data_IF_095215264317
#
_entry.id   IF_095215264317
#
_cell.length_a   1.000
_cell.length_b   1.000
_cell.length_c   1.000
_cell.angle_alpha   90.00
_cell.angle_beta   90.00
_cell.angle_gamma   90.00
#
_symmetry.space_group_name_H-M   'P 1'
#
loop_
_entity.id
_entity.type
_entity.pdbx_description
1 polymer ?
#
# COMPACT_ATOMS: atom_id res chain seq x y z
N UNK A 1 -15.97 -12.83 18.53
CA UNK A 1 -15.92 -11.14 17.82
C UNK A 1 -14.85 -10.68 18.31
N UNK A 2 -13.67 -10.39 17.07
CA UNK A 2 -12.57 -10.30 17.49
C UNK A 2 -12.35 -8.58 17.46
N UNK A 3 -12.24 -8.42 19.00
CA UNK A 3 -11.83 -6.77 19.22
C UNK A 3 -10.22 -6.59 18.90
N UNK A 4 -10.06 -5.30 18.31
CA UNK A 4 -9.14 -4.51 18.52
C UNK A 4 -7.64 -5.01 18.98
N UNK A 5 -6.66 -4.90 17.38
CA UNK A 5 -5.70 -3.83 17.64
C UNK A 5 -4.93 -3.64 18.54
N UNK A 6 -4.18 -4.54 19.38
CA UNK A 6 -3.81 -4.31 20.84
C UNK A 6 -3.19 -2.66 20.32
N UNK A 7 -3.60 -1.84 20.79
CA UNK A 7 -3.20 -0.07 21.32
C UNK A 7 -1.96 -0.29 22.25
N UNK A 8 -0.85 0.11 21.57
CA UNK A 8 0.38 -0.23 22.15
C UNK A 8 0.40 0.07 23.38
N UNK A 9 0.47 -0.45 24.99
CA UNK A 9 0.03 -1.01 26.14
C UNK A 9 1.59 -0.82 26.47
N UNK A 10 1.84 0.57 27.32
CA UNK A 10 3.54 1.03 27.78
C UNK A 10 4.24 -0.39 27.94
N UNK A 11 5.28 -0.31 27.62
CA UNK A 11 5.81 -2.11 27.41
C UNK A 11 6.53 -1.39 28.15
N UNK A 12 6.74 -1.49 29.85
CA UNK A 12 7.41 -1.11 31.00
C UNK A 12 8.59 -0.18 30.93
N UNK A 13 9.37 0.27 32.43
CA UNK A 13 9.86 1.03 32.89
C UNK A 13 11.22 0.47 32.10
N UNK A 14 11.77 0.31 30.85
CA UNK A 14 12.61 -0.63 30.25
C UNK A 14 13.09 0.79 29.36
N UNK A 15 14.44 0.80 30.22
CA UNK A 15 15.55 1.74 29.21
C UNK A 15 15.83 0.67 27.95
N UNK A 16 15.73 1.47 26.87
CA UNK A 16 15.82 -0.09 25.49
C UNK A 16 17.26 0.88 24.92
N UNK A 17 18.48 0.14 24.82
CA UNK A 17 19.84 0.31 24.39
C UNK A 17 20.14 0.14 22.48
N UNK A 18 19.43 -0.61 21.93
CA UNK A 18 19.52 -0.55 21.14
C UNK A 18 19.79 1.07 20.03
N UNK A 19 20.61 1.03 19.10
CA UNK A 19 21.20 2.41 18.93
C UNK A 19 20.54 2.42 16.97
N UNK A 20 20.20 1.60 16.47
CA UNK A 20 19.37 0.84 15.31
C UNK A 20 17.72 1.09 15.67
N UNK A 21 17.07 1.13 14.57
CA UNK A 21 15.88 0.77 14.37
C UNK A 21 15.24 -0.70 14.65
N UNK A 22 16.31 -1.48 13.91
CA UNK A 22 16.23 -3.47 14.18
C UNK A 22 16.97 -3.71 15.77
N UNK A 23 18.14 -3.03 16.09
CA UNK A 23 18.11 -3.48 17.49
C UNK A 23 17.29 -2.79 18.21
N UNK A 24 16.61 -2.21 18.53
CA UNK A 24 15.14 -1.47 19.31
C UNK A 24 14.49 -2.66 19.14
N UNK A 25 14.03 -2.92 17.95
CA UNK A 25 12.68 -3.38 17.84
C UNK A 25 13.30 -5.05 18.18
N UNK A 26 14.41 -5.77 18.15
CA UNK A 26 14.44 -6.98 18.40
C UNK A 26 14.43 -7.08 20.36
N UNK A 27 15.35 -5.97 20.71
CA UNK A 27 15.26 -5.51 22.33
C UNK A 27 13.68 -5.68 22.86
N UNK A 28 12.79 -5.02 22.23
CA UNK A 28 11.39 -4.95 22.54
C UNK A 28 10.87 -6.41 22.43
N UNK A 29 11.10 -7.02 21.21
CA UNK A 29 10.03 -8.00 20.22
C UNK A 29 11.02 -9.43 20.58
N UNK A 30 12.24 -9.58 21.18
CA UNK A 30 12.88 -10.69 21.07
C UNK A 30 13.23 -11.32 20.00
N UNK A 31 12.49 -10.78 18.92
CA UNK A 31 13.11 -11.30 17.18
C UNK A 31 13.14 -9.89 16.61
N UNK A 32 14.01 -10.38 15.15
CA UNK A 32 14.33 -9.44 14.00
C UNK A 32 12.93 -8.97 13.57
N UNK A 33 13.10 -7.81 13.08
CA UNK A 33 11.95 -7.58 11.69
C UNK A 33 11.75 -8.62 10.70
N UNK A 34 12.80 -9.24 10.29
CA UNK A 34 12.67 -10.08 8.83
C UNK A 34 11.46 -11.18 9.60
N UNK A 35 12.40 -12.25 10.80
CA UNK A 35 11.41 -12.90 11.24
C UNK A 35 10.24 -12.47 11.70
N UNK A 36 9.88 -11.36 12.27
CA UNK A 36 8.35 -11.19 12.39
C UNK A 36 7.38 -10.72 10.77
N UNK A 37 8.31 -10.63 10.22
CA UNK A 37 7.59 -10.19 8.93
C UNK A 37 7.33 -11.60 8.11
N UNK A 38 8.04 -12.17 8.28
CA UNK A 38 8.08 -14.01 7.63
C UNK A 38 6.63 -14.59 8.47
N UNK A 39 6.99 -14.53 9.92
CA UNK A 39 5.82 -14.81 10.68
C UNK A 39 4.37 -14.39 10.34
N UNK A 40 4.65 -13.20 9.82
CA UNK A 40 2.94 -12.30 9.24
C UNK A 40 2.76 -12.97 7.98
N UNK A 41 3.96 -13.19 7.18
CA UNK A 41 3.34 -13.98 5.92
C UNK A 41 2.89 -15.39 6.34
N UNK A 42 3.13 -16.30 6.76
CA UNK A 42 2.99 -17.73 7.15
C UNK A 42 1.53 -17.58 7.52
N UNK A 43 1.73 -16.90 8.94
CA UNK A 43 0.03 -16.42 8.94
C UNK A 43 -1.11 -16.37 7.78
N UNK A 44 -0.42 -15.52 6.86
CA UNK A 44 -1.65 -15.13 6.35
C UNK A 44 -2.28 -16.14 5.10
N UNK A 45 -0.42 -16.77 4.92
CA UNK A 45 -0.58 -17.88 3.62
C UNK A 45 -1.46 -19.57 4.33
N UNK A 46 -1.08 -19.31 5.93
CA UNK A 46 -2.25 -20.74 6.27
C UNK A 46 -3.87 -20.04 6.71
N UNK A 47 -4.08 -18.66 6.85
CA UNK A 47 -5.33 -18.12 6.72
C UNK A 47 -6.51 -18.03 5.20
N UNK A 48 -5.77 -17.13 4.19
CA UNK A 48 -5.81 -17.16 2.80
C UNK A 48 -5.30 -17.91 1.81
N UNK A 49 -4.93 -19.23 2.31
CA UNK A 49 -4.42 -19.88 0.97
C UNK A 49 -3.75 -19.50 -0.01
N UNK A 50 -2.90 -17.98 0.42
CA UNK A 50 -2.52 -17.77 -0.93
C UNK A 50 -1.35 -16.68 -0.28
N UNK A 51 -0.23 -15.94 -0.87
CA UNK A 51 0.63 -15.07 -0.32
C UNK A 51 -0.20 -13.32 -0.33
N UNK A 52 0.84 -12.53 0.11
CA UNK A 52 0.27 -11.06 0.44
C UNK A 52 0.49 -10.39 -1.38
N UNK A 53 1.28 -10.76 -1.77
CA UNK A 53 1.35 -10.14 -2.92
C UNK A 53 0.26 -10.59 -3.97
N UNK A 54 -0.10 -12.40 -4.14
CA UNK A 54 -1.02 -12.90 -4.88
C UNK A 54 -2.22 -12.75 -4.15
N UNK A 55 -2.67 -12.09 -3.09
CA UNK A 55 -3.58 -11.55 -2.29
C UNK A 55 -4.33 -10.46 -2.91
N UNK A 56 -2.60 -9.11 -2.77
CA UNK A 56 -3.18 -7.87 -2.96
C UNK A 56 -2.92 -7.79 -5.11
N UNK A 57 -2.51 -8.67 -5.86
CA UNK A 57 -3.17 -8.77 -7.35
C UNK A 57 -4.30 -8.95 -7.40
N UNK A 58 -4.97 -10.20 -6.98
CA UNK A 58 -6.24 -10.73 -7.06
C UNK A 58 -7.30 -9.25 -6.72
N UNK A 59 -7.29 -8.96 -5.41
CA UNK A 59 -8.04 -7.49 -4.52
C UNK A 59 -7.79 -6.61 -6.19
N UNK A 60 -6.53 -6.19 -6.69
CA UNK A 60 -6.20 -5.03 -7.40
C UNK A 60 -7.42 -4.78 -8.83
N UNK A 61 -6.76 -5.75 -9.51
CA UNK A 61 -7.80 -6.54 -10.49
C UNK A 61 -8.96 -6.62 -10.53
N UNK A 62 -10.15 -7.30 -8.77
CA UNK A 62 -11.10 -7.22 -8.78
C UNK A 62 -11.86 -6.33 -9.13
N UNK A 63 -11.49 -4.88 -8.86
CA UNK A 63 -11.94 -4.05 -8.56
C UNK A 63 -11.83 -2.80 -9.68
N UNK A 64 -13.20 -2.03 -10.14
CA UNK A 64 -12.65 -1.03 -11.13
C UNK A 64 -11.69 0.36 -10.30
N UNK A 65 -11.24 1.04 -10.87
CA UNK A 65 -11.18 2.49 -10.00
C UNK A 65 -12.07 2.94 -9.47
N UNK A 66 -13.12 3.17 -10.20
CA UNK A 66 -14.38 3.69 -10.03
C UNK A 66 -14.92 2.89 -8.07
N UNK A 67 -14.90 1.82 -8.28
CA UNK A 67 -15.10 1.24 -7.13
C UNK A 67 -14.25 1.18 -6.07
N UNK A 68 -12.84 1.56 -6.45
CA UNK A 68 -11.82 1.50 -5.62
C UNK A 68 -11.33 2.88 -4.77
N UNK A 69 -12.32 4.10 -5.41
CA UNK A 69 -12.08 5.10 -5.22
C UNK A 69 -13.63 5.45 -4.22
N UNK A 70 -14.63 5.04 -4.45
CA UNK A 70 -16.15 4.66 -3.53
C UNK A 70 -15.50 4.00 -2.00
N UNK A 71 -14.53 2.46 -2.36
CA UNK A 71 -13.98 2.13 -1.25
C UNK A 71 -13.35 3.03 0.03
N UNK A 72 -12.70 3.79 -0.88
CA UNK A 72 -11.18 4.54 -0.11
C UNK A 72 -12.29 5.73 0.61
N UNK A 73 -13.22 6.20 -0.22
CA UNK A 73 -13.39 7.68 0.14
C UNK A 73 -15.30 7.89 0.67
N UNK A 74 -15.98 6.45 0.25
CA UNK A 74 -17.61 6.37 0.45
C UNK A 74 -18.14 6.41 -0.35
N UNK A 75 -17.57 7.86 -1.03
CA UNK A 75 -18.69 8.35 -2.24
C UNK A 75 -17.40 8.30 -3.40
N UNK A 76 -18.02 8.83 -4.65
CA UNK A 76 -17.33 9.17 -5.98
C UNK A 76 -18.25 10.48 -6.28
N UNK A 77 -17.46 11.60 -6.63
CA UNK A 77 -17.35 12.61 -7.23
C UNK A 77 -17.49 12.68 -8.46
N UNK A 78 -18.23 13.08 -9.50
CA UNK A 78 -17.74 13.62 -11.13
C UNK A 78 -16.23 13.82 -11.09
N UNK A 79 -15.55 14.65 -10.37
CA UNK A 79 -13.94 14.92 -10.39
C UNK A 79 -13.34 13.47 -10.56
N UNK A 80 -13.88 12.65 -9.78
CA UNK A 80 -13.40 11.53 -9.48
C UNK A 80 -13.49 10.46 -10.62
N UNK A 81 -14.81 10.30 -11.43
CA UNK A 81 -14.75 9.89 -12.42
C UNK A 81 -13.95 10.05 -13.79
N UNK A 82 -13.77 11.67 -13.74
CA UNK A 82 -13.31 12.52 -14.19
C UNK A 82 -11.78 12.10 -14.35
N UNK A 83 -11.43 12.17 -12.88
CA UNK A 83 -9.81 11.54 -12.71
C UNK A 83 -9.51 10.13 -13.39
N UNK A 84 -10.38 9.47 -13.27
CA UNK A 84 -10.12 7.82 -13.84
C UNK A 84 -9.56 7.70 -15.16
N UNK A 85 -11.10 8.15 -16.05
CA UNK A 85 -10.90 8.59 -17.49
C UNK A 85 -9.77 9.21 -18.28
N UNK A 86 -9.62 10.32 -17.40
CA UNK A 86 -8.13 10.68 -17.72
C UNK A 86 -6.52 9.48 -17.72
N UNK A 87 -6.63 9.14 -16.65
CA UNK A 87 -5.44 7.85 -16.35
C UNK A 87 -5.90 6.95 -17.48
N UNK A 88 -6.91 6.49 -17.95
CA UNK A 88 -7.43 5.79 -18.38
C UNK A 88 -7.07 6.06 -20.11
N UNK A 89 -7.11 6.98 -20.15
CA UNK A 89 -6.83 8.32 -21.52
C UNK A 89 -5.27 8.37 -21.85
N UNK A 90 -4.81 8.49 -20.26
CA UNK A 90 -2.82 8.26 -20.68
C UNK A 90 -2.41 6.75 -20.67
N UNK A 91 -3.40 5.42 -20.81
CA UNK A 91 -2.99 4.69 -21.21
C UNK A 91 -2.61 3.62 -20.13
N UNK A 92 -2.86 3.73 -18.92
CA UNK A 92 -2.97 3.33 -17.87
C UNK A 92 -3.97 2.08 -17.48
N UNK A 93 -3.91 1.05 -17.15
CA UNK A 93 -4.70 -0.09 -17.19
C UNK A 93 -5.46 -0.05 -15.62
N UNK A 94 -6.89 -0.09 -15.63
CA UNK A 94 -7.54 -0.35 -14.24
C UNK A 94 -6.32 -0.52 -13.01
N UNK A 95 -5.73 -1.92 -13.13
CA UNK A 95 -5.13 -2.68 -12.10
C UNK A 95 -4.53 -1.70 -11.92
N UNK A 96 -3.15 -0.58 -12.65
CA UNK A 96 -2.42 -0.36 -12.46
C UNK A 96 -2.71 1.46 -11.86
N UNK A 97 -4.25 1.93 -12.38
CA UNK A 97 -4.61 2.96 -11.88
C UNK A 97 -4.70 2.85 -10.20
N UNK A 98 -5.45 1.69 -9.69
CA UNK A 98 -5.40 0.91 -8.28
C UNK A 98 -4.44 0.87 -7.59
N UNK A 99 -3.36 0.89 -8.21
CA UNK A 99 -2.06 0.80 -7.46
C UNK A 99 -1.60 2.17 -7.14
N UNK A 100 -1.86 2.94 -8.39
CA UNK A 100 -1.53 4.25 -8.13
C UNK A 100 -1.90 5.13 -7.21
N UNK A 101 -3.63 4.86 -7.10
CA UNK A 101 -4.49 5.03 -6.04
C UNK A 101 -4.13 5.06 -4.49
N UNK A 102 -3.82 3.77 -4.06
CA UNK A 102 -3.30 3.36 -3.12
C UNK A 102 -1.81 3.75 -2.57
N UNK A 103 -1.01 4.03 -3.45
CA UNK A 103 -0.04 4.65 -3.50
C UNK A 103 0.05 6.03 -3.05
N UNK A 104 -0.37 6.89 -4.21
CA UNK A 104 -0.73 8.05 -3.69
C UNK A 104 -1.54 8.62 -2.38
N UNK A 105 -2.13 8.07 -1.58
CA UNK A 105 -2.66 7.93 -0.30
C UNK A 105 -1.92 7.64 0.94
N UNK A 106 -0.92 6.84 0.43
CA UNK A 106 0.18 6.28 1.11
C UNK A 106 1.14 7.56 1.23
N UNK A 107 1.61 7.99 0.20
CA UNK A 107 2.69 9.12 0.02
C UNK A 107 1.96 10.38 -0.09
N UNK A 108 1.37 10.72 -0.02
CA UNK A 108 0.44 11.96 -0.20
C UNK A 108 0.43 12.94 1.98
N UNK A 109 1.28 13.39 1.77
CA UNK A 109 1.03 14.07 3.27
C UNK A 109 -0.28 15.50 3.32
N UNK A 110 -0.32 15.35 2.34
CA UNK A 110 -1.22 16.91 2.27
C UNK A 110 -2.72 16.20 1.29
N UNK A 111 -3.27 14.97 1.58
CA UNK A 111 -4.23 14.45 1.22
C UNK A 111 -4.47 13.96 -0.31
N UNK A 112 -5.61 12.85 -0.34
CA UNK A 112 -5.76 12.75 -2.50
C UNK A 112 -5.92 14.05 -2.95
N UNK A 113 -5.03 14.29 -3.80
CA UNK A 113 -5.63 15.84 -4.38
C UNK A 113 -5.05 15.02 -6.22
N UNK A 114 -6.24 15.36 -7.07
CA UNK A 114 -6.41 14.63 -8.75
C UNK A 114 -5.17 15.15 -9.33
N UNK A 115 -4.75 16.54 -9.41
CA UNK A 115 -3.54 17.21 -10.07
C UNK A 115 -2.41 16.17 -9.83
N UNK A 116 -1.92 15.74 -8.49
CA UNK A 116 -1.22 15.06 -8.21
C UNK A 116 -1.09 13.74 -8.86
N UNK A 117 -2.36 13.09 -8.20
CA UNK A 117 -2.45 11.94 -9.01
C UNK A 117 -1.97 11.60 -10.32
N UNK A 118 -2.53 12.37 -11.39
CA UNK A 118 -2.33 12.60 -12.69
C UNK A 118 -1.14 12.94 -12.79
N UNK A 119 -0.12 13.84 -12.37
CA UNK A 119 1.14 14.00 -12.30
C UNK A 119 1.75 12.54 -12.28
N UNK A 120 1.91 11.98 -11.07
CA UNK A 120 2.37 11.00 -10.83
C UNK A 120 1.96 9.94 -11.91
N UNK A 121 1.05 9.71 -12.54
CA UNK A 121 0.55 8.84 -13.63
C UNK A 121 1.37 9.04 -14.77
N UNK A 122 1.14 10.62 -15.36
CA UNK A 122 2.17 10.72 -16.36
C UNK A 122 3.53 10.49 -15.76
N UNK A 123 4.30 10.50 -14.69
CA UNK A 123 5.41 9.83 -14.51
C UNK A 123 5.88 8.65 -14.34
N UNK A 124 4.84 7.53 -14.09
CA UNK A 124 4.62 6.38 -14.20
C UNK A 124 4.90 5.82 -16.03
N UNK A 125 3.72 6.39 -16.66
CA UNK A 125 3.96 5.71 -18.36
C UNK A 125 5.69 6.64 -18.62
N UNK A 126 6.00 7.74 -18.19
CA UNK A 126 7.21 7.99 -18.68
C UNK A 126 8.09 6.80 -17.94
N UNK A 127 7.81 6.53 -17.05
CA UNK A 127 9.04 5.70 -16.46
C UNK A 127 8.61 3.73 -16.79
N UNK A 128 7.61 3.33 -17.99
CA UNK A 128 7.33 2.55 -18.54
C UNK A 128 6.45 1.55 -17.47
N UNK A 129 6.05 2.45 -16.02
CA UNK A 129 5.24 1.71 -15.40
C UNK A 129 3.60 1.61 -15.63
N UNK A 130 4.01 0.38 -16.15
CA UNK A 130 2.30 -0.39 -17.39
C UNK A 130 1.72 -1.35 -17.03
N UNK A 131 2.22 -2.04 -16.24
CA UNK A 131 1.80 -3.61 -15.45
C UNK A 131 1.57 -3.29 -13.80
N UNK A 132 0.55 -4.07 -13.47
CA UNK A 132 0.86 -4.03 -11.71
C UNK A 132 2.03 -4.30 -10.67
N UNK A 133 2.73 -5.29 -11.57
CA UNK A 133 3.91 -5.90 -11.52
C UNK A 133 4.99 -4.75 -11.09
N UNK A 134 5.26 -4.07 -12.21
CA UNK A 134 5.72 -3.19 -12.40
C UNK A 134 5.80 -1.98 -11.86
N UNK A 135 4.36 -1.78 -11.50
CA UNK A 135 3.85 -0.40 -10.11
C UNK A 135 4.15 -1.16 -8.81
N UNK A 136 4.02 -2.54 -8.78
CA UNK A 136 4.50 -2.82 -7.42
C UNK A 136 5.90 -2.47 -6.54
N UNK A 137 6.39 -3.18 -8.15
CA UNK A 137 8.42 -3.16 -7.81
C UNK A 137 8.18 -1.60 -8.11
N UNK A 138 7.95 -0.50 -8.97
CA UNK A 138 8.43 0.96 -8.41
C UNK A 138 7.64 1.19 -6.91
N UNK A 139 7.15 0.77 -6.47
CA UNK A 139 6.40 1.09 -5.05
C UNK A 139 7.40 1.12 -4.07
N UNK A 140 7.53 -0.44 -4.13
CA UNK A 140 8.65 -1.24 -3.12
C UNK A 140 10.01 -0.35 -2.81
N UNK A 141 10.30 0.15 -4.37
CA UNK A 141 11.83 0.90 -4.70
C UNK A 141 11.46 2.55 -3.97
N UNK A 142 10.37 2.76 -4.28
CA UNK A 142 10.32 4.04 -3.40
C UNK A 142 10.40 4.29 -2.03
N UNK A 143 9.54 3.28 -1.49
CA UNK A 143 10.06 2.71 0.12
C UNK A 143 11.12 2.68 0.63
N UNK A 144 12.10 2.26 -0.37
CA UNK A 144 13.28 1.63 0.45
C UNK A 144 13.75 2.43 0.44
N UNK A 145 13.67 3.77 -0.39
CA UNK A 145 14.68 4.86 -0.39
C UNK A 145 14.49 5.95 1.09
#
# INVERSE_FOLDING_TARGET
MSNDIKRFKKISDKVIYGSTAEERFKEVHGITIEEWKSKGEERFKVETGMSYEEWYIKKVISSTPIDYLKNLNGSVSQDDIKLVKDLQELGLNDGVINVLLDYVKIVSKIGFIHSLVRDIGESWLNKNVTTIESAMAFVRKEWNK
#
